data_IF_021060644038
#
_entry.id   IF_021060644038
#
_cell.length_a   1.000
_cell.length_b   1.000
_cell.length_c   1.000
_cell.angle_alpha   90.00
_cell.angle_beta   90.00
_cell.angle_gamma   90.00
#
_symmetry.space_group_name_H-M   'P 1'
#
loop_
_entity.id
_entity.type
_entity.pdbx_description
1 polymer ?
#
# COMPACT_ATOMS: atom_id res chain seq x y z
N UNK A 1 -22.69 -2.58 -3.88
CA UNK A 1 -22.31 -3.06 -2.48
C UNK A 1 -20.96 -3.79 -2.25
N UNK A 2 -20.61 -3.25 -0.93
CA UNK A 2 -18.99 -3.68 -0.50
C UNK A 2 -19.06 -4.04 0.65
N UNK A 3 -18.14 -5.14 0.97
CA UNK A 3 -18.08 -6.20 2.27
C UNK A 3 -19.54 -6.56 2.93
N UNK A 4 -20.71 -7.23 1.55
CA UNK A 4 -21.07 -8.33 2.01
C UNK A 4 -21.10 -9.36 2.88
N UNK A 5 -19.93 -9.95 3.18
CA UNK A 5 -19.34 -11.05 4.12
C UNK A 5 -20.23 -12.05 3.49
N UNK A 6 -21.24 -12.39 2.96
CA UNK A 6 -21.98 -13.64 2.47
C UNK A 6 -21.93 -14.05 0.94
N UNK A 7 -22.25 -12.81 0.34
CA UNK A 7 -22.22 -12.77 -1.37
C UNK A 7 -21.42 -13.87 -1.88
N UNK A 8 -20.54 -14.21 -1.80
CA UNK A 8 -19.14 -15.34 -2.40
C UNK A 8 -20.04 -16.68 -1.89
N UNK A 9 -20.50 -16.76 -0.89
CA UNK A 9 -21.29 -17.72 -0.62
C UNK A 9 -22.78 -18.42 -0.93
N UNK A 10 -23.31 -17.13 -1.63
CA UNK A 10 -24.58 -17.01 -1.68
C UNK A 10 -24.93 -17.09 -3.33
N UNK A 11 -24.05 -16.41 -3.51
CA UNK A 11 -24.01 -15.91 -5.44
C UNK A 11 -23.26 -17.48 -5.73
N UNK A 12 -23.95 -17.73 -6.98
CA UNK A 12 -23.48 -18.63 -7.76
C UNK A 12 -23.27 -17.93 -9.27
N UNK A 13 -21.40 -18.72 -9.81
CA UNK A 13 -21.10 -18.09 -10.86
C UNK A 13 -21.90 -18.27 -12.05
N UNK A 14 -22.46 -17.48 -12.81
CA UNK A 14 -23.15 -17.27 -13.99
C UNK A 14 -24.79 -17.02 -13.77
N UNK A 15 -25.30 -17.01 -12.59
CA UNK A 15 -26.47 -16.66 -11.74
C UNK A 15 -26.76 -15.60 -12.20
N UNK A 16 -28.07 -14.60 -12.77
CA UNK A 16 -28.16 -13.54 -13.33
C UNK A 16 -28.83 -13.17 -12.12
N UNK A 17 -28.60 -11.76 -11.47
CA UNK A 17 -28.94 -11.19 -10.53
C UNK A 17 -29.53 -9.28 -10.83
N UNK A 18 -30.28 -9.37 -9.81
CA UNK A 18 -30.29 -7.62 -10.30
C UNK A 18 -29.96 -6.63 -8.82
N UNK A 19 -29.00 -5.81 -8.97
CA UNK A 19 -28.66 -5.01 -7.67
C UNK A 19 -28.90 -3.51 -7.69
N UNK A 20 -30.09 -3.49 -6.64
CA UNK A 20 -30.72 -2.23 -6.04
C UNK A 20 -29.43 -1.62 -5.43
N UNK A 21 -28.57 -0.70 -6.05
CA UNK A 21 -27.89 0.04 -5.37
C UNK A 21 -28.08 1.48 -4.84
N UNK A 22 -29.97 1.59 -5.04
CA UNK A 22 -29.67 2.77 -4.30
C UNK A 22 -30.70 2.54 -2.70
N UNK A 23 -31.13 1.00 -2.55
CA UNK A 23 -31.90 0.74 -1.49
C UNK A 23 -30.55 -0.91 -0.89
N UNK A 24 -29.65 -0.59 -1.37
CA UNK A 24 -28.53 -2.02 -1.24
C UNK A 24 -28.93 -3.39 -1.01
N UNK A 25 -29.88 -3.69 -1.72
CA UNK A 25 -30.33 -4.82 -2.19
C UNK A 25 -29.84 -5.55 -3.43
N UNK A 26 -29.88 -7.10 -2.74
CA UNK A 26 -29.66 -7.99 -4.38
C UNK A 26 -30.64 -9.02 -4.38
N UNK A 27 -30.89 -8.90 -5.73
CA UNK A 27 -32.30 -9.83 -6.32
C UNK A 27 -32.22 -11.15 -6.83
N UNK A 28 -32.95 -12.47 -6.67
CA UNK A 28 -31.93 -13.33 -7.66
C UNK A 28 -33.00 -12.92 -9.12
N UNK A 29 -32.34 -13.68 -10.43
CA UNK A 29 -32.67 -13.19 -11.35
C UNK A 29 -32.95 -11.58 -11.89
N UNK A 30 -33.38 -11.63 -12.97
CA UNK A 30 -33.75 -9.99 -14.14
C UNK A 30 -35.14 -9.53 -13.21
N UNK A 31 -35.14 -8.21 -12.66
CA UNK A 31 -36.18 -8.00 -11.81
C UNK A 31 -36.45 -6.52 -13.40
N UNK A 32 -37.11 -6.41 -14.13
CA UNK A 32 -37.45 -5.38 -14.68
C UNK A 32 -38.09 -3.94 -14.36
N UNK A 33 -39.23 -4.14 -13.28
CA UNK A 33 -39.54 -3.44 -12.54
C UNK A 33 -38.88 -2.22 -11.87
N UNK A 34 -37.48 -2.76 -10.75
CA UNK A 34 -35.98 -2.36 -10.90
C UNK A 34 -35.08 -1.27 -11.45
N UNK A 35 -35.19 -2.29 -13.06
CA UNK A 35 -34.07 -1.65 -14.02
C UNK A 35 -35.23 -0.46 -14.87
N UNK A 36 -36.63 -1.00 -15.13
CA UNK A 36 -37.07 0.84 -15.52
C UNK A 36 -37.08 1.26 -14.17
N UNK A 37 -37.32 1.13 -13.16
CA UNK A 37 -37.39 2.25 -11.89
C UNK A 37 -36.54 3.22 -11.90
N UNK A 38 -34.76 2.21 -12.49
CA UNK A 38 -33.26 2.86 -12.44
C UNK A 38 -33.35 3.99 -13.73
N UNK A 39 -34.36 3.75 -14.82
CA UNK A 39 -34.42 4.61 -16.07
C UNK A 39 -34.92 6.09 -15.96
N UNK A 40 -35.25 6.51 -14.61
CA UNK A 40 -35.45 7.28 -13.87
C UNK A 40 -35.00 8.93 -14.69
N UNK A 41 -34.91 9.73 -16.04
CA UNK A 41 -34.57 11.08 -15.87
C UNK A 41 -34.85 11.85 -14.83
N UNK A 42 -33.34 12.34 -14.64
CA UNK A 42 -33.14 13.58 -13.45
C UNK A 42 -34.08 14.86 -13.67
N UNK A 43 -35.45 14.67 -13.00
CA UNK A 43 -36.06 15.90 -13.08
C UNK A 43 -35.22 17.48 -12.70
N UNK A 44 -34.44 17.57 -12.70
CA UNK A 44 -33.55 18.81 -12.48
C UNK A 44 -32.68 19.58 -13.85
N UNK A 45 -32.86 18.19 -14.59
CA UNK A 45 -32.26 18.97 -15.69
C UNK A 45 -32.33 19.90 -16.57
N UNK A 46 -33.53 20.21 -16.78
CA UNK A 46 -33.79 21.91 -17.34
C UNK A 46 -33.86 22.89 -16.27
N UNK A 47 -33.83 22.65 -15.74
CA UNK A 47 -33.67 24.03 -14.18
C UNK A 47 -32.19 24.24 -14.48
N UNK A 48 -32.31 25.82 -14.43
CA UNK A 48 -31.11 26.85 -13.88
C UNK A 48 -30.17 26.37 -13.32
N UNK A 49 -30.00 25.74 -12.25
CA UNK A 49 -29.28 25.45 -11.14
C UNK A 49 -28.80 24.28 -11.92
N UNK A 50 -29.42 23.20 -12.20
CA UNK A 50 -28.71 22.00 -12.73
C UNK A 50 -27.87 22.72 -13.89
N UNK A 51 -28.16 23.51 -14.86
CA UNK A 51 -27.64 23.87 -15.91
C UNK A 51 -26.35 24.67 -15.29
N UNK A 52 -26.33 25.45 -14.37
CA UNK A 52 -25.06 26.05 -13.39
C UNK A 52 -24.66 25.01 -13.52
N UNK A 53 -24.69 24.14 -12.33
CA UNK A 53 -23.78 23.00 -11.76
C UNK A 53 -23.55 22.15 -13.19
N UNK A 54 -23.74 21.97 -14.17
CA UNK A 54 -23.36 21.11 -14.85
C UNK A 54 -22.50 21.85 -15.70
N UNK A 55 -22.55 22.96 -16.31
CA UNK A 55 -21.46 24.16 -16.62
C UNK A 55 -20.72 24.41 -15.54
N UNK A 56 -20.60 24.39 -14.51
CA UNK A 56 -19.11 24.28 -13.53
C UNK A 56 -18.67 22.90 -13.46
N UNK A 57 -18.94 21.65 -12.99
CA UNK A 57 -18.54 20.82 -13.32
C UNK A 57 -17.24 20.74 -14.28
N UNK A 58 -17.57 21.14 -16.07
CA UNK A 58 -16.69 21.08 -16.52
C UNK A 58 -14.78 22.05 -16.07
N UNK A 59 -15.10 22.54 -15.29
CA UNK A 59 -13.67 23.25 -14.59
C UNK A 59 -13.38 22.43 -13.41
N UNK A 60 -14.45 21.89 -12.63
CA UNK A 60 -14.26 21.13 -11.15
C UNK A 60 -13.85 19.86 -11.95
N UNK A 61 -13.98 18.59 -12.70
CA UNK A 61 -14.53 17.35 -12.55
C UNK A 61 -12.62 16.47 -13.82
N UNK A 62 -12.82 17.85 -15.16
CA UNK A 62 -12.17 17.09 -16.03
C UNK A 62 -10.52 16.85 -15.41
N UNK A 63 -9.54 15.79 -15.78
CA UNK A 63 -8.20 15.83 -15.24
C UNK A 63 -7.62 15.50 -16.60
N UNK A 64 -6.58 16.46 -16.76
CA UNK A 64 -5.69 17.42 -17.53
C UNK A 64 -4.20 16.85 -17.20
N UNK A 65 -3.98 16.97 -15.98
CA UNK A 65 -2.73 16.43 -15.66
C UNK A 65 -2.60 15.45 -15.52
N UNK A 66 -2.20 14.68 -16.23
CA UNK A 66 -2.18 13.03 -16.13
C UNK A 66 -1.08 12.46 -15.65
N UNK A 67 0.44 12.70 -16.85
CA UNK A 67 1.27 12.17 -16.26
C UNK A 67 2.17 12.81 -15.89
N UNK A 68 2.67 12.74 -14.08
CA UNK A 68 3.52 13.50 -13.96
C UNK A 68 5.60 13.59 -14.49
N UNK A 69 5.87 13.26 -15.45
CA UNK A 69 6.82 13.00 -16.41
C UNK A 69 6.75 14.13 -17.20
N UNK A 70 5.55 14.43 -17.78
CA UNK A 70 5.25 15.22 -18.92
C UNK A 70 5.57 16.90 -18.43
N UNK A 71 6.89 17.15 -19.52
CA UNK A 71 7.01 18.53 -19.54
C UNK A 71 5.92 20.07 -18.90
N UNK A 72 4.60 19.73 -19.62
CA UNK A 72 3.44 20.42 -19.06
C UNK A 72 2.93 19.90 -17.70
N UNK A 73 3.38 18.88 -16.70
CA UNK A 73 3.22 18.66 -15.55
C UNK A 73 3.39 19.84 -14.50
N UNK A 74 2.94 21.28 -15.00
CA UNK A 74 3.86 22.14 -14.24
C UNK A 74 2.09 22.69 -14.02
N UNK A 75 2.41 23.78 -12.68
CA UNK A 75 1.36 25.22 -12.39
C UNK A 75 0.58 25.58 -13.87
N UNK A 76 1.43 26.16 -14.85
CA UNK A 76 0.98 27.11 -15.84
C UNK A 76 -0.61 26.29 -16.49
N UNK A 77 0.01 24.90 -16.48
CA UNK A 77 -0.77 23.78 -17.24
C UNK A 77 -2.55 23.33 -16.63
N UNK A 78 -2.61 23.91 -15.28
CA UNK A 78 -3.62 23.30 -14.89
C UNK A 78 -4.91 24.60 -15.15
N UNK A 79 -5.60 23.82 -15.90
CA UNK A 79 -7.35 23.83 -16.62
C UNK A 79 -8.23 23.82 -15.65
N UNK A 80 -8.08 23.08 -14.46
CA UNK A 80 -9.60 22.37 -13.78
C UNK A 80 -8.99 22.92 -12.47
N UNK A 81 -10.14 22.46 -11.66
CA UNK A 81 -9.93 22.14 -9.84
C UNK A 81 -8.80 21.33 -9.98
N UNK A 82 -9.55 20.27 -10.49
CA UNK A 82 -9.07 18.96 -10.08
C UNK A 82 -7.60 18.52 -11.09
N UNK A 83 -6.93 19.79 -11.99
CA UNK A 83 -5.53 19.60 -11.97
C UNK A 83 -4.74 20.10 -11.29
N UNK A 84 -4.96 21.08 -10.29
CA UNK A 84 -4.66 21.60 -9.00
C UNK A 84 -4.65 20.77 -7.69
N UNK A 85 -5.10 19.73 -7.78
CA UNK A 85 -5.29 18.94 -6.67
C UNK A 85 -4.66 17.74 -6.90
N UNK A 86 -4.40 17.24 -8.36
CA UNK A 86 -3.49 16.54 -8.61
C UNK A 86 -2.22 17.01 -8.79
N UNK A 87 -2.03 17.99 -9.25
CA UNK A 87 -0.42 18.76 -9.52
C UNK A 87 0.29 19.05 -7.75
N UNK A 88 -0.85 19.63 -6.77
CA UNK A 88 -0.44 19.64 -5.37
C UNK A 88 0.03 18.27 -4.94
N UNK A 89 -1.34 17.14 -5.45
CA UNK A 89 -0.52 16.15 -4.72
C UNK A 89 0.46 15.08 -5.24
N UNK A 90 0.54 15.57 -6.40
CA UNK A 90 2.37 15.05 -6.88
C UNK A 90 3.32 15.69 -6.42
N UNK A 91 3.29 16.81 -6.50
CA UNK A 91 4.58 17.45 -5.74
C UNK A 91 4.61 17.33 -4.58
N UNK A 92 3.23 16.96 -3.70
CA UNK A 92 3.24 16.46 -1.93
C UNK A 92 4.09 15.01 -2.20
N UNK A 93 3.84 14.74 -3.07
CA UNK A 93 4.30 12.92 -3.16
C UNK A 93 6.12 12.80 -3.57
N UNK A 94 6.15 13.67 -4.06
CA UNK A 94 7.65 14.47 -4.79
C UNK A 94 8.26 14.83 -3.31
N UNK A 95 7.75 15.24 -3.19
CA UNK A 95 8.76 16.05 -1.78
C UNK A 95 8.77 15.28 -0.71
N UNK A 96 7.41 13.99 -0.12
CA UNK A 96 7.59 13.04 0.47
C UNK A 96 8.94 12.01 0.08
N UNK A 97 8.64 11.68 -1.41
CA UNK A 97 9.95 10.47 -1.92
C UNK A 97 11.49 11.30 -1.75
N UNK A 98 11.35 12.84 -1.94
CA UNK A 98 12.81 13.56 -1.78
C UNK A 98 13.18 13.34 -0.57
N UNK A 99 12.55 14.00 0.88
CA UNK A 99 12.78 14.00 1.70
C UNK A 99 13.45 12.36 2.38
N UNK A 100 12.75 11.37 1.25
CA UNK A 100 13.28 9.89 1.59
C UNK A 100 14.62 9.58 1.35
N UNK A 101 15.01 10.33 -0.17
CA UNK A 101 16.03 10.00 -0.71
C UNK A 101 17.03 11.16 -0.36
N UNK A 102 17.17 12.22 0.13
CA UNK A 102 17.93 13.17 0.15
C UNK A 102 18.92 12.61 1.59
N UNK A 103 20.18 12.00 1.00
CA UNK A 103 20.84 11.91 2.50
C UNK A 103 21.38 13.20 3.14
N UNK A 104 20.81 14.28 3.27
CA UNK A 104 21.31 15.48 3.81
C UNK A 104 20.20 15.83 4.57
N UNK A 105 18.74 15.60 4.00
CA UNK A 105 17.64 16.01 5.35
C UNK A 105 17.32 15.36 5.99
N UNK A 106 17.43 15.80 7.15
CA UNK A 106 18.00 15.57 8.55
C UNK A 106 17.39 14.42 9.75
N UNK A 107 18.97 13.99 10.06
CA UNK A 107 18.74 13.09 11.23
C UNK A 107 17.81 14.19 12.70
N UNK A 108 17.63 15.62 12.15
CA UNK A 108 17.51 16.67 13.07
C UNK A 108 16.01 16.40 14.03
N UNK A 109 15.04 16.10 12.58
CA UNK A 109 13.69 16.52 12.96
C UNK A 109 12.77 14.92 12.89
N UNK A 110 13.73 14.03 12.14
CA UNK A 110 13.11 12.40 12.50
C UNK A 110 13.45 11.71 13.79
N UNK A 111 12.43 11.30 14.34
CA UNK A 111 12.91 10.71 15.31
C UNK A 111 13.35 8.70 15.23
N UNK A 112 14.43 8.24 15.97
CA UNK A 112 14.78 6.96 16.02
C UNK A 112 13.57 5.97 16.40
N UNK A 113 12.85 5.02 15.96
CA UNK A 113 12.30 4.14 17.12
C UNK A 113 13.41 3.04 17.15
N UNK A 114 13.17 2.78 18.67
CA UNK A 114 13.37 1.42 19.28
C UNK A 114 12.66 0.47 19.26
N UNK A 115 13.02 -0.31 18.51
CA UNK A 115 12.20 -1.80 17.91
C UNK A 115 13.14 -3.01 18.24
N UNK A 116 12.66 -4.56 18.52
CA UNK A 116 13.86 -5.76 18.39
C UNK A 116 13.67 -6.00 17.08
N UNK A 117 13.59 -5.40 16.05
CA UNK A 117 13.72 -6.05 14.19
C UNK A 117 14.93 -5.44 13.55
N UNK A 118 15.65 -6.14 13.20
CA UNK A 118 16.48 -5.90 12.36
C UNK A 118 16.12 -4.69 10.91
N UNK A 119 15.21 -3.49 11.48
CA UNK A 119 15.59 -2.69 10.57
C UNK A 119 15.81 -1.36 11.42
N UNK A 120 16.46 -0.16 10.94
CA UNK A 120 16.82 0.89 11.43
C UNK A 120 15.67 2.00 11.05
N UNK A 121 14.56 2.02 12.10
CA UNK A 121 13.59 3.31 11.65
C UNK A 121 13.52 4.24 12.21
N UNK A 122 13.35 5.86 11.16
CA UNK A 122 12.88 6.93 11.71
C UNK A 122 11.39 7.38 11.43
N UNK A 123 11.10 8.23 11.81
CA UNK A 123 9.85 8.99 11.69
C UNK A 123 10.04 10.23 12.24
N UNK A 124 8.90 10.87 10.66
CA UNK A 124 8.53 12.22 10.82
C UNK A 124 7.09 12.07 11.73
N UNK A 125 6.90 13.25 12.66
CA UNK A 125 5.66 12.98 12.59
C UNK A 125 5.05 14.32 12.02
N UNK A 126 4.08 14.26 11.70
CA UNK A 126 2.82 15.40 10.82
C UNK A 126 2.19 15.96 12.19
N UNK A 127 1.11 15.14 12.66
CA UNK A 127 0.64 15.80 13.87
C UNK A 127 0.00 14.32 14.73
N UNK A 128 0.30 14.57 16.22
CA UNK A 128 0.23 13.27 16.89
C UNK A 128 0.19 12.18 16.79
N UNK A 129 1.28 11.85 16.06
CA UNK A 129 1.91 10.22 15.81
C UNK A 129 2.53 9.83 16.75
N UNK A 130 3.76 10.86 17.41
CA UNK A 130 4.60 10.26 18.93
C UNK A 130 3.85 11.49 19.89
N UNK A 131 4.35 10.67 21.17
CA UNK A 131 4.07 11.11 22.43
C UNK A 131 4.96 11.89 22.92
N UNK A 132 6.30 11.90 22.25
CA UNK A 132 7.67 12.80 22.47
C UNK A 132 8.21 12.85 21.94
N UNK A 133 8.76 14.12 22.09
CA UNK A 133 9.82 14.96 21.03
C UNK A 133 11.16 14.34 21.38
N UNK A 134 11.37 13.15 22.25
CA UNK A 134 12.71 12.68 22.23
C UNK A 134 12.92 11.68 20.64
N UNK A 135 14.54 12.62 20.90
CA UNK A 135 15.05 11.42 19.46
C UNK A 135 15.10 10.22 19.26
N UNK A 136 14.94 9.40 20.56
CA UNK A 136 15.02 8.12 20.13
C UNK A 136 13.34 7.72 20.86
N UNK A 137 12.43 6.78 20.54
CA UNK A 137 11.42 6.48 21.39
C UNK A 137 11.32 5.03 21.15
N UNK A 138 10.41 4.89 22.00
CA UNK A 138 9.88 3.09 22.03
C UNK A 138 8.52 3.35 21.59
N UNK A 139 8.25 1.67 21.36
CA UNK A 139 6.94 1.69 20.66
C UNK A 139 5.96 2.18 21.03
N UNK A 140 5.93 2.13 22.74
CA UNK A 140 4.99 2.41 23.50
C UNK A 140 4.43 4.01 23.14
N UNK A 141 5.49 4.74 22.85
CA UNK A 141 5.52 6.01 22.43
C UNK A 141 5.18 6.78 21.19
N UNK A 142 4.14 5.20 20.33
CA UNK A 142 4.23 5.76 19.01
C UNK A 142 2.44 5.74 18.96
N UNK A 143 1.43 6.91 18.85
CA UNK A 143 0.40 7.26 18.87
C UNK A 143 -0.23 7.15 17.55
N UNK A 144 0.03 6.85 16.67
CA UNK A 144 -0.09 6.57 15.16
C UNK A 144 -0.53 5.10 15.30
N UNK A 145 -2.17 4.91 14.76
CA UNK A 145 -2.91 4.08 14.95
C UNK A 145 -2.29 2.90 13.99
N UNK A 146 -2.26 3.58 12.43
CA UNK A 146 -1.76 2.68 11.82
C UNK A 146 -0.08 1.82 12.27
N UNK A 147 0.79 3.01 12.61
CA UNK A 147 2.10 2.83 12.57
C UNK A 147 2.51 1.61 13.69
N UNK A 148 1.66 1.90 14.56
CA UNK A 148 1.68 1.04 15.71
C UNK A 148 1.01 -0.43 15.29
N UNK A 149 0.03 -0.47 14.55
CA UNK A 149 -0.62 -2.22 14.52
C UNK A 149 0.67 -2.72 13.15
N UNK A 150 1.32 -2.00 12.21
CA UNK A 150 2.21 -2.48 11.29
C UNK A 150 3.80 -3.06 12.17
N UNK A 151 4.07 -2.21 13.49
CA UNK A 151 5.34 -2.91 13.95
C UNK A 151 4.85 -3.92 15.34
N UNK A 152 3.40 -3.81 15.58
CA UNK A 152 3.49 -5.27 16.01
C UNK A 152 3.34 -6.19 15.27
N UNK A 153 2.97 -6.25 14.25
CA UNK A 153 2.78 -7.37 12.98
C UNK A 153 4.35 -7.51 12.67
N UNK A 154 5.25 -6.65 12.17
CA UNK A 154 6.37 -6.98 12.06
C UNK A 154 7.21 -7.35 13.58
N UNK A 155 6.73 -7.41 14.60
CA UNK A 155 7.55 -7.24 15.83
C UNK A 155 6.62 -9.20 16.37
N UNK A 156 5.86 -9.85 16.13
CA UNK A 156 5.06 -10.87 16.17
C UNK A 156 5.97 -12.37 14.78
N UNK A 157 6.88 -11.46 14.06
CA UNK A 157 7.83 -12.57 13.11
C UNK A 157 9.00 -12.81 13.95
N UNK A 158 9.55 -14.12 13.50
CA UNK A 158 10.76 -14.17 13.75
C UNK A 158 11.48 -13.37 12.05
N UNK A 159 12.09 -12.79 12.29
CA UNK A 159 13.34 -12.42 11.22
C UNK A 159 14.19 -12.84 11.04
N UNK A 160 14.48 -13.19 9.65
CA UNK A 160 15.60 -14.33 9.02
C UNK A 160 16.77 -13.06 9.37
N UNK A 161 17.66 -13.90 9.72
CA UNK A 161 19.12 -13.60 10.02
C UNK A 161 19.97 -13.29 8.88
N UNK A 162 21.35 -12.46 9.21
CA UNK A 162 22.05 -11.98 8.08
C UNK A 162 22.13 -12.73 7.51
N UNK A 163 22.46 -13.12 5.94
CA UNK A 163 22.25 -13.89 5.31
C UNK A 163 24.10 -14.75 5.30
N UNK A 164 24.18 -15.78 5.16
CA UNK A 164 25.35 -16.51 4.89
C UNK A 164 26.28 -16.47 4.17
N UNK A 165 27.52 -15.85 4.59
CA UNK A 165 28.22 -15.01 3.81
C UNK A 165 28.49 -16.57 2.58
N UNK A 166 28.09 -16.59 1.55
CA UNK A 166 28.50 -17.43 0.43
C UNK A 166 29.66 -16.60 -0.20
N UNK A 167 31.03 -16.72 0.32
CA UNK A 167 31.67 -15.90 -0.34
C UNK A 167 31.96 -16.09 -1.77
N UNK A 168 31.56 -17.09 -3.11
CA UNK A 168 31.70 -17.43 -4.52
C UNK A 168 30.42 -16.44 -5.14
N UNK A 169 29.28 -16.20 -4.63
CA UNK A 169 28.07 -15.85 -4.54
C UNK A 169 28.37 -14.37 -4.68
N UNK A 170 28.71 -13.69 -3.54
CA UNK A 170 28.51 -12.54 -2.92
C UNK A 170 29.57 -11.61 -4.39
N UNK A 171 30.88 -11.88 -4.27
CA UNK A 171 31.60 -11.79 -5.36
C UNK A 171 31.12 -11.41 -7.04
N UNK A 172 29.99 -12.43 -7.30
CA UNK A 172 29.16 -12.09 -8.32
C UNK A 172 28.52 -11.43 -8.61
N UNK A 173 28.00 -10.49 -7.31
CA UNK A 173 26.91 -9.64 -7.29
C UNK A 173 27.78 -8.22 -6.88
N UNK A 174 28.57 -8.41 -6.28
CA UNK A 174 29.85 -7.49 -5.78
C UNK A 174 30.75 -6.76 -7.30
N UNK A 175 30.41 -7.90 -8.34
CA UNK A 175 31.66 -7.80 -9.25
C UNK A 175 30.71 -6.85 -10.38
N UNK A 176 29.25 -7.29 -9.94
CA UNK A 176 28.30 -6.61 -11.12
C UNK A 176 28.00 -5.27 -10.40
N UNK A 177 28.13 -4.94 -8.77
CA UNK A 177 27.96 -3.69 -8.29
C UNK A 177 29.54 -2.89 -8.54
N UNK A 178 30.60 -3.36 -8.54
CA UNK A 178 31.59 -2.73 -8.16
C UNK A 178 31.93 -1.48 -9.31
N UNK A 179 31.01 -1.53 -10.83
CA UNK A 179 30.93 -0.96 -11.86
C UNK A 179 30.15 0.61 -12.05
N UNK A 180 29.11 0.57 -10.25
CA UNK A 180 28.33 1.43 -9.68
C UNK A 180 29.38 2.28 -8.50
N UNK A 181 29.95 3.21 -8.36
CA UNK A 181 30.62 3.68 -7.64
C UNK A 181 29.33 4.12 -5.80
N UNK A 182 28.45 3.90 -5.93
CA UNK A 182 27.38 3.80 -4.63
C UNK A 182 26.44 2.37 -4.36
N UNK A 183 27.28 1.40 -4.37
CA UNK A 183 26.50 0.36 -4.11
C UNK A 183 26.97 -0.44 -2.85
N UNK A 184 27.63 0.00 -2.12
CA UNK A 184 28.25 -0.13 -0.97
C UNK A 184 27.13 0.33 0.80
N UNK A 185 26.71 1.84 0.09
CA UNK A 185 25.51 2.62 1.20
C UNK A 185 24.06 1.97 1.05
N UNK A 186 23.63 1.37 -0.39
CA UNK A 186 22.75 1.14 -0.39
C UNK A 186 21.91 -0.37 0.36
N UNK A 187 23.03 -0.80 0.92
CA UNK A 187 22.65 -2.03 1.59
C UNK A 187 22.33 -1.91 3.70
N UNK A 188 22.26 -0.57 3.82
CA UNK A 188 22.33 -0.30 5.21
C UNK A 188 21.60 1.14 5.25
N UNK A 189 20.77 1.97 4.48
CA UNK A 189 20.08 2.42 4.34
C UNK A 189 18.72 2.55 5.23
N UNK A 190 18.40 3.91 6.22
CA UNK A 190 17.54 3.49 7.11
C UNK A 190 16.25 3.69 6.51
N UNK A 191 15.53 3.04 7.10
CA UNK A 191 13.83 3.28 6.91
C UNK A 191 13.08 4.37 7.23
N UNK A 192 12.11 4.90 6.49
CA UNK A 192 11.69 5.75 6.89
C UNK A 192 10.17 6.06 7.33
N UNK A 193 9.48 6.54 8.17
CA UNK A 193 8.13 6.96 8.72
C UNK A 193 7.68 7.97 8.21
N UNK A 194 6.38 8.81 7.55
CA UNK A 194 5.87 9.67 7.85
C UNK A 194 4.70 9.35 8.80
N UNK A 195 4.15 10.27 9.69
CA UNK A 195 3.03 9.76 10.84
C UNK A 195 2.12 10.97 11.23
N UNK A 196 0.86 10.28 11.37
CA UNK A 196 -0.28 11.24 12.20
C UNK A 196 -0.74 10.33 12.93
N UNK A 197 -1.53 10.77 13.86
CA UNK A 197 -2.40 9.68 14.60
C UNK A 197 -3.19 8.53 14.01
N UNK A 198 -3.85 9.01 12.84
CA UNK A 198 -3.94 8.21 11.70
C UNK A 198 -3.68 7.71 10.21
N UNK A 199 -2.52 8.41 10.04
CA UNK A 199 -1.87 8.22 8.66
C UNK A 199 -0.43 7.71 9.22
N UNK A 200 0.13 6.96 8.24
CA UNK A 200 1.01 6.34 8.04
C UNK A 200 1.53 5.99 6.46
N UNK A 201 2.34 6.73 6.14
CA UNK A 201 3.60 6.59 5.20
C UNK A 201 4.48 5.63 5.88
N UNK A 202 5.36 4.55 5.00
CA UNK A 202 6.12 3.92 5.72
C UNK A 202 7.13 2.91 4.62
N UNK A 203 8.62 3.80 4.35
CA UNK A 203 9.25 3.29 3.29
C UNK A 203 10.68 2.42 3.64
N UNK A 204 10.21 1.21 3.90
CA UNK A 204 10.69 -0.03 3.84
C UNK A 204 11.75 -0.73 3.26
N UNK A 205 12.78 0.12 3.88
CA UNK A 205 14.35 -0.44 2.66
C UNK A 205 14.62 -1.74 3.39
N UNK A 206 15.04 -3.15 2.25
CA UNK A 206 15.47 -3.93 3.01
C UNK A 206 16.51 -4.59 2.28
N UNK A 207 17.39 -3.82 1.80
CA UNK A 207 18.39 -3.97 1.08
C UNK A 207 18.19 -3.88 -0.21
N UNK A 208 18.16 -5.06 -1.30
CA UNK A 208 17.90 -4.71 -2.29
C UNK A 208 16.46 -4.66 -3.21
N UNK A 209 15.40 -4.81 -1.99
CA UNK A 209 14.39 -4.25 -2.98
C UNK A 209 13.45 -3.21 -1.52
N UNK A 210 12.82 -1.90 -2.29
CA UNK A 210 11.87 -1.27 -1.54
C UNK A 210 10.27 -1.46 -1.36
N UNK A 211 10.17 -1.11 -0.34
CA UNK A 211 8.71 -1.45 0.05
C UNK A 211 8.31 -0.11 0.37
N UNK A 212 6.37 0.34 -0.02
CA UNK A 212 6.48 1.48 0.81
C UNK A 212 4.65 1.09 1.36
N UNK A 213 4.28 1.00 2.52
CA UNK A 213 3.16 1.09 2.98
C UNK A 213 2.58 2.10 3.06
N UNK A 214 1.39 2.63 2.96
CA UNK A 214 0.71 3.56 3.07
C UNK A 214 -0.74 3.35 3.80
N UNK A 215 -1.14 4.32 4.70
CA UNK A 215 -2.19 3.82 5.34
C UNK A 215 -2.89 4.69 6.21
N UNK A 216 -4.17 5.20 6.16
CA UNK A 216 -4.99 6.09 6.59
C UNK A 216 -6.26 4.99 7.27
N UNK A 217 -6.38 5.36 8.74
CA UNK A 217 -7.00 4.24 9.53
C UNK A 217 -7.78 5.51 10.30
N UNK A 218 -9.53 5.86 10.14
CA UNK A 218 -10.32 6.56 11.02
C UNK A 218 -11.49 5.89 11.34
N UNK A 219 -12.59 6.65 11.84
CA UNK A 219 -13.66 6.26 12.27
C UNK A 219 -14.34 5.91 10.83
N UNK A 220 -14.53 6.72 10.16
CA UNK A 220 -15.15 6.80 8.88
C UNK A 220 -14.59 5.84 7.83
N UNK A 221 -15.38 4.98 7.67
CA UNK A 221 -15.25 3.57 6.37
C UNK A 221 -14.79 4.19 5.40
N UNK A 222 -15.13 5.43 4.92
CA UNK A 222 -15.16 5.38 3.15
C UNK A 222 -13.30 6.09 3.52
N UNK A 223 -12.86 6.73 4.07
CA UNK A 223 -11.81 7.17 4.69
C UNK A 223 -10.46 6.24 4.33
N UNK A 224 -10.99 4.83 4.46
CA UNK A 224 -9.87 3.48 4.88
C UNK A 224 -9.38 3.35 3.91
N UNK A 225 -7.88 3.52 4.03
CA UNK A 225 -7.62 2.30 3.21
C UNK A 225 -6.07 1.96 3.82
N UNK A 226 -5.61 0.90 2.52
CA UNK A 226 -4.12 0.73 2.91
C UNK A 226 -3.45 0.60 1.53
N UNK A 227 -2.67 1.37 1.26
CA UNK A 227 -1.75 0.73 -0.12
C UNK A 227 -0.30 0.22 -0.06
N UNK A 228 -0.06 -0.81 -0.45
CA UNK A 228 1.47 -1.46 -0.88
C UNK A 228 2.34 -0.96 -2.09
N UNK A 229 3.46 -0.46 -1.82
CA UNK A 229 4.22 -1.01 -3.10
C UNK A 229 5.14 -1.76 -3.03
N UNK A 230 5.82 -2.76 -3.80
CA UNK A 230 6.54 -3.60 -4.29
C UNK A 230 7.46 -3.63 -4.99
N UNK A 231 9.25 -2.83 -5.15
CA UNK A 231 9.73 -3.09 -6.17
C UNK A 231 11.22 -3.20 -6.07
N UNK A 232 11.88 -3.93 -7.00
CA UNK A 232 13.33 -4.40 -6.91
C UNK A 232 13.44 -5.52 -6.76
N UNK A 233 14.92 -6.11 -6.24
CA UNK A 233 15.09 -7.47 -5.52
C UNK A 233 16.51 -7.77 -6.00
N UNK A 234 17.23 -8.26 -5.54
CA UNK A 234 19.26 -8.96 -5.70
C UNK A 234 19.31 -9.95 -6.01
N UNK A 235 18.03 -10.65 -6.48
CA UNK A 235 17.86 -12.23 -7.38
C UNK A 235 17.52 -12.19 -8.35
N UNK A 236 17.88 -13.31 -9.49
CA UNK A 236 17.66 -13.42 -11.24
C UNK A 236 15.79 -13.34 -11.14
N UNK A 237 15.71 -12.55 -12.56
CA UNK A 237 14.63 -12.26 -13.03
C UNK A 237 13.37 -13.17 -12.79
N UNK A 238 13.54 -14.70 -12.81
CA UNK A 238 12.73 -15.73 -12.67
C UNK A 238 12.69 -15.61 -11.44
N UNK A 239 13.60 -15.89 -10.28
CA UNK A 239 12.93 -15.71 -8.60
C UNK A 239 12.96 -14.35 -8.40
N UNK A 240 12.84 -13.01 -8.87
CA UNK A 240 12.07 -11.99 -8.57
C UNK A 240 10.38 -12.00 -9.44
N UNK A 241 10.49 -12.92 -10.36
CA UNK A 241 9.19 -13.14 -10.83
C UNK A 241 7.83 -13.93 -9.52
N UNK A 242 8.70 -14.94 -9.30
CA UNK A 242 8.14 -16.09 -8.18
C UNK A 242 7.92 -15.26 -6.84
N UNK A 243 8.83 -14.08 -6.39
CA UNK A 243 8.66 -13.61 -5.21
C UNK A 243 7.40 -12.26 -5.15
N UNK A 244 7.30 -11.97 -6.76
CA UNK A 244 6.07 -11.26 -6.89
C UNK A 244 4.87 -11.97 -7.08
N UNK A 245 4.61 -12.91 -7.36
CA UNK A 245 4.18 -14.06 -7.34
C UNK A 245 3.40 -14.50 -5.91
N UNK A 246 4.14 -14.81 -5.41
CA UNK A 246 3.67 -15.28 -3.81
C UNK A 246 3.46 -13.99 -2.75
N UNK A 247 4.06 -12.77 -3.16
CA UNK A 247 3.17 -11.62 -2.36
C UNK A 247 1.92 -11.51 -3.00
N UNK A 248 1.58 -11.45 -4.18
CA UNK A 248 0.41 -10.71 -4.86
C UNK A 248 -0.52 -11.93 -4.49
N UNK A 249 -0.37 -13.18 -4.27
CA UNK A 249 -1.48 -14.41 -4.08
C UNK A 249 -1.75 -14.41 -2.63
N UNK A 250 -0.97 -14.13 -1.73
CA UNK A 250 -1.47 -13.74 -0.29
C UNK A 250 -2.06 -13.04 -0.52
N UNK A 251 -1.72 -11.32 -0.70
CA UNK A 251 -2.31 -10.17 -0.79
C UNK A 251 -3.84 -10.27 -1.74
N UNK A 252 -3.76 -10.87 -2.72
CA UNK A 252 -5.81 -11.85 -2.91
C UNK A 252 -6.19 -11.57 -2.13
N UNK A 253 -5.96 -12.94 -1.33
CA UNK A 253 -6.05 -13.45 -0.49
C UNK A 253 -6.81 -12.71 0.83
N UNK A 254 -6.24 -11.86 1.33
CA UNK A 254 -6.59 -10.69 2.07
C UNK A 254 -7.20 -9.37 1.41
N UNK A 255 -8.05 -9.67 0.34
CA UNK A 255 -8.71 -8.78 -0.36
C UNK A 255 -8.14 -7.47 -0.92
N UNK A 256 -7.16 -7.66 -1.31
CA UNK A 256 -6.67 -6.20 -2.06
C UNK A 256 -6.89 -6.61 -3.48
N UNK A 257 -6.67 -5.38 -4.07
CA UNK A 257 -6.66 -5.24 -5.56
C UNK A 257 -4.97 -5.51 -5.52
N UNK A 258 -4.69 -6.08 -6.53
CA UNK A 258 -3.08 -6.39 -6.89
C UNK A 258 -2.93 -6.01 -8.50
N UNK A 259 -2.27 -5.05 -8.54
CA UNK A 259 -1.41 -4.85 -9.94
C UNK A 259 0.18 -5.39 -10.24
N UNK A 260 0.37 -6.11 -10.86
CA UNK A 260 2.10 -6.78 -10.81
C UNK A 260 2.30 -6.59 -12.73
N UNK A 261 3.41 -5.51 -12.60
CA UNK A 261 4.13 -5.23 -13.91
C UNK A 261 5.65 -5.46 -13.66
N UNK A 262 5.77 -6.78 -14.21
CA UNK A 262 7.07 -7.32 -13.93
C UNK A 262 7.47 -8.08 -12.59
N UNK A 263 8.71 -7.23 -12.03
CA UNK A 263 8.82 -6.99 -10.22
C UNK A 263 8.32 -6.00 -9.77
N UNK A 264 7.19 -4.89 -9.85
CA UNK A 264 6.83 -4.44 -9.36
C UNK A 264 5.29 -4.93 -8.96
N UNK A 265 4.73 -4.25 -7.90
CA UNK A 265 3.41 -4.74 -7.42
C UNK A 265 2.84 -3.27 -6.74
N UNK A 266 1.32 -3.42 -7.18
CA UNK A 266 0.67 -2.41 -6.70
C UNK A 266 -0.22 -2.51 -6.03
N UNK A 267 -0.89 -3.09 -4.70
CA UNK A 267 -1.20 -3.28 -3.60
C UNK A 267 -2.67 -2.14 -2.97
N UNK A 268 -3.91 -2.52 -3.38
CA UNK A 268 -4.67 -1.44 -2.47
C UNK A 268 -6.01 -1.83 -1.62
N UNK A 269 -6.24 -1.73 -0.50
CA UNK A 269 -7.97 -2.25 -0.17
C UNK A 269 -8.22 -0.91 0.69
N UNK A 270 -9.37 -0.69 0.19
CA UNK A 270 -10.36 0.77 0.48
C UNK A 270 -11.64 0.17 1.28
N UNK A 271 -11.97 0.98 2.04
CA UNK A 271 -13.64 1.20 2.33
C UNK A 271 -13.90 -0.09 3.03
N UNK A 272 -13.10 -0.55 4.35
CA UNK A 272 -13.41 -1.66 5.41
C UNK A 272 -13.34 -0.58 6.51
N UNK A 273 -13.88 -0.86 7.61
CA UNK A 273 -13.96 -0.56 8.90
C UNK A 273 -12.29 -0.77 9.56
N UNK A 274 -12.48 0.29 10.64
CA UNK A 274 -11.56 0.68 11.37
C UNK A 274 -10.63 -0.77 12.03
N UNK A 275 -11.47 -1.68 12.46
CA UNK A 275 -11.13 -3.11 13.14
C UNK A 275 -10.01 -3.88 11.99
N UNK A 276 -11.12 -3.71 10.71
CA UNK A 276 -10.68 -5.32 9.55
C UNK A 276 -9.16 -4.30 8.88
N UNK A 277 -9.06 -3.07 8.44
CA UNK A 277 -7.76 -2.48 7.85
C UNK A 277 -6.72 -2.41 9.05
N UNK A 278 -7.00 -2.54 10.33
CA UNK A 278 -5.72 -3.15 10.91
C UNK A 278 -5.72 -4.36 11.19
N UNK A 279 -6.43 -5.77 10.91
CA UNK A 279 -6.12 -6.78 11.02
C UNK A 279 -5.54 -6.42 9.52
N UNK A 280 -5.82 -6.39 8.06
CA UNK A 280 -4.71 -6.41 7.30
C UNK A 280 -3.78 -5.69 7.08
N UNK A 281 -3.16 -4.32 7.66
CA UNK A 281 -2.17 -3.93 7.84
C UNK A 281 -1.27 -4.68 8.62
N UNK A 282 -1.56 -5.54 9.35
CA UNK A 282 -0.94 -7.03 10.25
C UNK A 282 -0.10 -7.45 9.98
N UNK A 283 -1.11 -8.36 8.54
CA UNK A 283 -0.47 -9.32 8.12
C UNK A 283 -0.07 -8.64 6.93
N UNK A 284 0.10 -7.46 6.29
CA UNK A 284 0.83 -7.06 5.37
C UNK A 284 2.29 -7.02 6.22
N UNK A 285 2.06 -6.78 7.05
CA UNK A 285 3.46 -6.29 7.87
C UNK A 285 4.40 -7.85 8.32
N UNK A 286 3.30 -8.46 8.55
CA UNK A 286 4.07 -10.28 8.77
C UNK A 286 4.68 -10.44 7.31
N UNK A 287 3.72 -10.39 6.18
CA UNK A 287 4.13 -10.60 4.67
C UNK A 287 5.50 -10.16 4.66
N UNK A 288 5.73 -8.82 4.81
CA UNK A 288 7.04 -8.18 4.51
C UNK A 288 8.30 -8.51 5.36
N UNK A 289 7.72 -9.05 6.94
CA UNK A 289 9.27 -9.99 7.57
C UNK A 289 9.20 -11.54 6.98
N UNK A 290 7.65 -11.83 6.42
CA UNK A 290 7.75 -13.50 5.86
C UNK A 290 8.78 -13.17 4.41
N UNK A 291 8.88 -12.40 3.73
CA UNK A 291 9.08 -12.31 2.20
C UNK A 291 11.13 -11.87 2.22
N UNK A 292 11.43 -11.26 3.57
CA UNK A 292 12.58 -10.22 3.22
C UNK A 292 13.88 -11.20 2.86
N UNK A 293 13.99 -12.41 2.98
CA UNK A 293 14.76 -13.07 2.15
C UNK A 293 14.29 -14.53 1.11
N UNK A 294 12.72 -14.80 1.03
CA UNK A 294 12.59 -15.69 0.33
C UNK A 294 13.28 -16.03 -0.88
N UNK A 295 13.37 -14.55 -2.15
CA UNK A 295 14.07 -14.75 -3.04
C UNK A 295 15.02 -15.75 -2.96
N UNK A 296 15.87 -15.78 -2.08
CA UNK A 296 17.00 -16.95 -2.06
C UNK A 296 16.55 -18.38 -2.12
N UNK A 297 15.36 -18.58 -1.89
CA UNK A 297 14.67 -20.51 -1.87
C UNK A 297 13.93 -20.45 -3.16
N UNK A 298 12.88 -19.18 -3.63
CA UNK A 298 12.21 -19.83 -4.48
C UNK A 298 12.88 -19.98 -6.07
N UNK A 299 13.04 -21.46 -6.02
CA UNK A 299 13.84 -22.34 -7.39
C UNK A 299 12.75 -22.51 -7.92
N UNK A 300 11.57 -22.43 -7.81
CA UNK A 300 10.37 -23.86 -8.75
C UNK A 300 9.15 -22.82 -8.39
N UNK A 301 8.16 -23.17 -9.12
CA UNK A 301 7.02 -22.89 -8.25
C UNK A 301 6.14 -23.99 -7.63
N UNK A 302 6.99 -25.17 -7.40
CA UNK A 302 6.40 -25.65 -6.27
C UNK A 302 7.05 -25.25 -5.04
N UNK A 303 7.99 -24.50 -4.80
CA UNK A 303 8.43 -23.68 -3.68
C UNK A 303 7.50 -22.88 -3.37
N UNK A 304 7.43 -21.97 -4.09
CA UNK A 304 5.97 -20.47 -4.33
C UNK A 304 4.67 -21.06 -3.69
N UNK A 305 4.44 -22.42 -4.33
CA UNK A 305 3.22 -22.66 -3.71
C UNK A 305 2.81 -23.31 -2.34
N UNK A 306 4.45 -23.97 -1.79
CA UNK A 306 4.13 -24.09 -0.41
C UNK A 306 3.97 -23.25 0.73
N UNK A 307 5.69 -21.88 0.05
CA UNK A 307 5.15 -21.01 0.82
C UNK A 307 4.09 -20.12 1.54
N UNK A 308 3.40 -20.29 -0.12
CA UNK A 308 2.11 -19.41 0.36
C UNK A 308 0.76 -20.54 1.11
N UNK A 309 1.41 -21.55 0.69
CA UNK A 309 0.11 -22.30 1.63
C UNK A 309 0.89 -22.19 3.56
N UNK A 310 2.36 -22.20 3.32
CA UNK A 310 3.23 -22.07 4.76
C UNK A 310 2.35 -20.62 5.70
N UNK A 311 2.16 -19.99 4.75
CA UNK A 311 2.14 -18.13 5.42
C UNK A 311 0.49 -18.23 5.28
N UNK A 312 0.12 -18.37 4.98
CA UNK A 312 -1.77 -18.83 5.09
C UNK A 312 -2.03 -19.63 6.72
N UNK A 313 -1.23 -20.88 6.45
CA UNK A 313 -1.48 -21.78 7.67
C UNK A 313 -1.43 -20.87 9.36
N UNK A 314 -0.41 -20.48 8.48
CA UNK A 314 0.25 -19.98 10.36
C UNK A 314 0.27 -18.74 10.66
N UNK A 315 -0.26 -17.65 9.36
CA UNK A 315 0.21 -16.60 9.90
C UNK A 315 -1.07 -15.64 9.74
N UNK A 316 -2.09 -16.04 8.57
CA UNK A 316 -3.59 -15.80 8.22
C UNK A 316 -4.93 -15.90 9.57
N UNK A 317 -4.57 -16.51 10.57
CA UNK A 317 -5.37 -16.51 11.68
C UNK A 317 -5.92 -15.88 12.42
N UNK A 318 -7.15 -15.71 11.99
CA UNK A 318 -8.12 -14.56 12.60
C UNK A 318 -7.76 -14.06 14.36
N UNK A 319 -6.71 -14.67 15.06
CA UNK A 319 -6.64 -14.04 16.53
C UNK A 319 -6.11 -13.18 16.50
N UNK A 320 -6.20 -12.00 16.13
CA UNK A 320 -5.89 -10.39 16.50
C UNK A 320 -6.93 -10.30 17.74
N UNK A 321 -6.85 -10.28 19.06
CA UNK A 321 -7.23 -9.52 19.69
C UNK A 321 -5.79 -8.52 20.87
#
# INVERSE_FOLDING_TARGET
LLDTQVAMKTLEAGKEITVDAINGNIYEGRIEELIEAGKRENPFKDTAVFKFLRALLNNIVPLNLIDPEDEKFSPDYCETFHDITRFAHEVAMKEMFQVADSPNIKKREAVKIEVKIPLEIYVIDLDGGIKSDSKKITTDQILSIPMNALLKGMMAMEWPGPPPINVKGFFGVIASTTMQPHSEKLLWEPSFAIISREYMNFNIRLGYHIQTVEAFVGDNINDNYVRFLFKGGGASIDRRARRTRLIKEILELTDFDVKRTGDVLDARVTKYDKVTILKKLGLLARLTAYTKQLDMTLFNDAMVDWYIKEFVNKYYTEDWE
#
